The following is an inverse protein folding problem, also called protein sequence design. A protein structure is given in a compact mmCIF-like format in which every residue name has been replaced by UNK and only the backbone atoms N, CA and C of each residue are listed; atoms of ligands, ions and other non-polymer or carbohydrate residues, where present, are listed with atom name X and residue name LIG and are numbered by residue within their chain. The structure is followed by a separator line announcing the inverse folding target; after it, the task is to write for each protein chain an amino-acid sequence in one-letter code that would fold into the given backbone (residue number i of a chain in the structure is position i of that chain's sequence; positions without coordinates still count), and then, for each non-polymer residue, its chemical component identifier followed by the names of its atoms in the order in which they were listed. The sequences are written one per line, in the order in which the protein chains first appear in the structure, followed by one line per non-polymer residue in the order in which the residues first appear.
data_IF_678978465359
#
_entry.id   IF_678978465359
#
_cell.length_a   1.000
_cell.length_b   1.000
_cell.length_c   1.000
_cell.angle_alpha   90.00
_cell.angle_beta   90.00
_cell.angle_gamma   90.00
#
_symmetry.space_group_name_H-M   'P 1'
#
loop_
_entity.id
_entity.type
_entity.pdbx_description
1 polymer ?
#
# COMPACT_ATOMS: atom_id res chain seq x y z
N UNK A 1 -18.76 16.84 32.83
CA UNK A 1 -19.24 16.21 32.09
C UNK A 1 -20.79 16.33 31.88
N UNK A 2 -21.00 16.65 30.66
CA UNK A 2 -22.40 17.00 30.23
C UNK A 2 -23.36 16.28 30.05
N UNK A 3 -24.54 16.53 29.88
CA UNK A 3 -25.91 15.84 29.79
C UNK A 3 -25.67 14.79 28.69
N UNK A 4 -26.34 13.89 28.99
CA UNK A 4 -25.96 12.44 27.47
C UNK A 4 -26.68 13.07 26.06
N UNK A 5 -27.72 14.17 25.97
CA UNK A 5 -27.98 15.10 25.19
C UNK A 5 -27.10 15.96 24.69
N UNK A 6 -26.33 16.67 25.13
CA UNK A 6 -25.24 17.58 24.99
C UNK A 6 -24.00 16.92 24.68
N UNK A 7 -23.80 17.71 22.99
CA UNK A 7 -22.42 17.20 23.03
C UNK A 7 -21.22 18.22 22.75
N UNK A 8 -19.95 18.21 22.96
CA UNK A 8 -19.44 19.38 22.92
C UNK A 8 -19.32 19.78 21.29
N UNK A 9 -19.54 21.09 21.12
CA UNK A 9 -20.06 21.63 19.51
C UNK A 9 -19.53 22.79 19.44
N UNK A 10 -19.01 23.58 18.75
CA UNK A 10 -18.37 24.67 18.30
C UNK A 10 -19.67 25.52 18.00
N UNK A 11 -20.50 25.10 17.05
CA UNK A 11 -21.52 25.61 16.33
C UNK A 11 -22.71 25.98 18.15
N UNK A 12 -22.51 25.53 19.33
CA UNK A 12 -23.28 25.35 20.41
C UNK A 12 -21.98 25.55 21.82
N UNK A 13 -21.42 26.07 21.68
CA UNK A 13 -20.28 26.12 22.81
C UNK A 13 -21.15 26.37 23.91
N UNK A 14 -20.66 25.56 24.89
CA UNK A 14 -20.44 25.14 26.33
C UNK A 14 -20.01 26.69 27.29
N UNK A 15 -20.64 27.19 27.77
CA UNK A 15 -20.27 27.72 28.62
C UNK A 15 -19.93 27.56 29.98
N UNK A 16 -19.42 27.20 30.83
CA UNK A 16 -18.82 26.85 32.55
C UNK A 16 -18.55 28.08 33.71
N UNK A 17 -19.85 28.29 34.46
CA UNK A 17 -19.47 29.46 35.57
C UNK A 17 -19.14 28.62 36.62
N UNK A 18 -17.89 28.90 37.07
CA UNK A 18 -16.99 28.41 38.45
C UNK A 18 -17.12 29.51 39.35
N UNK A 19 -17.88 29.43 40.83
CA UNK A 19 -18.34 30.21 41.86
C UNK A 19 -18.33 30.12 43.19
N UNK A 20 -17.91 30.54 44.03
CA UNK A 20 -17.79 30.04 45.22
C UNK A 20 -19.21 30.10 45.75
N UNK A 21 -19.51 29.10 46.92
CA UNK A 21 -20.80 28.82 46.96
C UNK A 21 -21.35 29.32 47.82
N UNK A 22 -20.60 30.35 48.91
CA UNK A 22 -21.33 30.84 50.01
C UNK A 22 -21.66 32.14 49.71
N UNK A 23 -20.92 33.00 48.58
CA UNK A 23 -20.99 34.20 48.38
C UNK A 23 -21.27 34.53 46.42
N UNK A 24 -21.44 33.30 45.97
CA UNK A 24 -21.31 33.94 44.29
C UNK A 24 -20.45 34.29 43.64
N UNK A 25 -19.01 34.29 44.68
CA UNK A 25 -18.02 34.89 43.94
C UNK A 25 -17.09 34.18 42.89
N UNK A 26 -16.75 34.90 41.48
CA UNK A 26 -16.47 34.20 40.58
C UNK A 26 -15.16 33.33 41.04
N UNK A 27 -14.20 32.33 40.41
CA UNK A 27 -13.18 31.49 40.86
C UNK A 27 -12.26 31.91 39.59
N UNK A 28 -11.76 32.60 39.21
CA UNK A 28 -10.65 32.82 38.29
C UNK A 28 -9.40 32.01 38.31
N UNK A 29 -8.70 31.54 37.33
CA UNK A 29 -7.56 30.63 37.13
C UNK A 29 -7.26 29.17 37.93
N UNK A 30 -8.67 29.00 37.28
CA UNK A 30 -9.20 27.45 37.31
C UNK A 30 -8.87 26.41 36.22
N UNK A 31 -8.17 25.56 36.50
CA UNK A 31 -8.25 24.66 35.19
C UNK A 31 -9.61 23.66 35.20
N UNK A 32 -10.45 23.66 34.02
CA UNK A 32 -11.69 23.36 34.19
C UNK A 32 -12.27 22.52 33.10
N UNK A 33 -12.62 20.53 33.16
CA UNK A 33 -12.48 20.20 32.08
C UNK A 33 -14.14 20.02 31.83
N UNK A 34 -14.34 19.89 30.29
CA UNK A 34 -15.61 19.11 30.08
C UNK A 34 -15.72 18.25 28.89
N UNK A 35 -16.25 17.24 29.16
CA UNK A 35 -16.54 16.04 28.33
C UNK A 35 -17.57 15.67 28.06
N UNK A 36 -18.06 14.82 26.90
CA UNK A 36 -19.30 14.32 26.68
C UNK A 36 -19.27 12.80 26.74
N UNK A 37 -20.60 12.47 26.52
CA UNK A 37 -20.52 10.99 26.50
C UNK A 37 -20.02 10.17 24.75
N UNK A 38 -19.15 10.82 24.01
CA UNK A 38 -18.69 10.39 23.00
C UNK A 38 -17.38 10.46 23.02
N UNK A 39 -16.57 11.04 24.47
CA UNK A 39 -15.43 11.16 24.67
C UNK A 39 -14.95 12.06 24.43
N UNK A 40 -15.86 12.79 23.32
CA UNK A 40 -15.16 14.61 23.62
C UNK A 40 -14.25 15.14 24.60
N UNK A 41 -13.40 15.85 24.88
CA UNK A 41 -13.18 16.52 25.76
C UNK A 41 -12.16 18.30 25.24
N UNK A 42 -12.91 18.98 26.23
CA UNK A 42 -12.82 20.08 25.84
C UNK A 42 -11.65 21.06 27.15
N UNK A 43 -11.08 21.79 27.36
CA UNK A 43 -10.48 22.13 28.68
C UNK A 43 -9.88 23.84 28.50
N UNK A 44 -10.34 24.07 29.15
CA UNK A 44 -9.18 26.05 29.52
C UNK A 44 -9.32 26.47 31.50
N UNK A 45 -8.82 27.55 31.17
CA UNK A 45 -8.59 28.20 32.71
C UNK A 45 -10.09 29.78 32.66
N UNK A 46 -10.49 29.03 33.80
CA UNK A 46 -11.30 30.24 34.18
C UNK A 46 -11.07 31.62 34.05
N UNK A 47 -11.73 32.52 33.31
CA UNK A 47 -11.23 33.99 33.27
C UNK A 47 -11.39 34.79 34.55
N UNK A 48 -11.25 36.29 34.59
CA UNK A 48 -11.90 37.07 35.67
C UNK A 48 -13.68 36.91 36.13
N UNK A 49 -14.40 36.38 35.43
CA UNK A 49 -16.10 35.91 35.49
C UNK A 49 -16.05 34.57 36.01
N UNK A 50 -14.79 33.91 36.31
CA UNK A 50 -15.01 32.18 36.91
C UNK A 50 -15.58 31.55 35.44
N UNK A 51 -15.40 31.75 34.22
CA UNK A 51 -15.98 31.24 33.22
C UNK A 51 -15.15 30.62 32.51
N UNK A 52 -15.26 29.37 31.80
CA UNK A 52 -14.42 29.01 30.26
C UNK A 52 -15.96 28.87 29.05
N UNK A 53 -15.49 28.95 27.96
CA UNK A 53 -16.41 28.75 27.03
C UNK A 53 -15.70 27.56 26.06
N UNK A 54 -16.01 26.47 25.46
CA UNK A 54 -15.60 25.21 24.93
C UNK A 54 -16.31 24.55 24.04
N UNK A 55 -15.90 24.31 22.54
CA UNK A 55 -15.06 23.87 22.45
C UNK A 55 -13.94 25.66 22.13
N UNK A 56 -12.84 25.86 21.84
CA UNK A 56 -12.08 27.15 21.46
C UNK A 56 -11.23 26.57 20.16
N UNK A 57 -10.58 27.27 19.72
CA UNK A 57 -9.65 26.79 17.88
C UNK A 57 -8.46 26.16 18.76
N UNK A 58 -8.22 25.88 19.96
CA UNK A 58 -7.10 25.25 20.70
C UNK A 58 -7.09 24.85 22.07
N UNK A 59 -6.67 23.65 22.05
CA UNK A 59 -6.99 22.32 23.52
C UNK A 59 -5.91 21.86 23.51
N UNK A 60 -5.85 21.32 24.53
CA UNK A 60 -4.62 20.24 25.30
C UNK A 60 -5.14 19.06 25.33
N UNK A 61 -4.68 17.74 24.82
CA UNK A 61 -5.35 16.33 25.14
C UNK A 61 -5.49 16.10 26.46
N UNK A 62 -6.01 15.07 27.07
CA UNK A 62 -6.28 14.49 28.33
C UNK A 62 -5.56 13.18 28.42
N UNK A 63 -5.54 12.42 29.56
CA UNK A 63 -5.13 10.99 29.66
C UNK A 63 -5.86 10.25 28.69
N UNK A 64 -6.65 10.06 27.82
CA UNK A 64 -7.09 9.23 26.68
C UNK A 64 -6.59 9.41 25.09
N UNK A 65 -5.82 10.89 25.16
CA UNK A 65 -5.57 11.54 24.25
C UNK A 65 -6.26 11.98 23.26
N UNK A 66 -7.11 12.55 23.89
CA UNK A 66 -8.20 13.42 23.39
C UNK A 66 -8.45 14.70 23.30
N UNK A 67 -8.57 15.35 22.74
CA UNK A 67 -8.48 17.27 22.66
C UNK A 67 -10.07 17.63 21.41
N UNK A 68 -10.64 18.31 21.79
CA UNK A 68 -11.98 18.99 20.98
C UNK A 68 -12.00 20.11 20.70
N UNK A 69 -12.13 20.45 19.35
CA UNK A 69 -11.19 21.69 18.81
C UNK A 69 -12.61 22.36 17.94
N UNK A 70 -12.59 23.40 17.84
CA UNK A 70 -13.30 24.00 16.82
C UNK A 70 -12.95 25.38 16.03
N UNK A 71 -13.49 25.45 15.03
CA UNK A 71 -13.35 26.79 14.63
C UNK A 71 -14.37 27.60 13.23
N UNK A 72 -14.47 29.01 12.93
CA UNK A 72 -15.01 29.27 11.78
C UNK A 72 -14.10 28.70 10.39
N UNK A 73 -14.56 28.13 9.52
CA UNK A 73 -13.58 28.20 8.40
C UNK A 73 -13.44 29.18 7.39
N UNK A 74 -12.47 29.45 6.50
CA UNK A 74 -12.70 30.43 5.66
C UNK A 74 -14.25 31.07 4.70
N UNK A 75 -14.93 29.90 4.82
CA UNK A 75 -16.31 30.41 3.96
C UNK A 75 -17.47 30.43 5.23
N UNK A 76 -17.10 30.55 6.37
CA UNK A 76 -17.87 30.42 7.25
C UNK A 76 -18.84 29.50 7.84
N UNK A 77 -18.25 28.32 7.84
CA UNK A 77 -18.98 27.33 8.03
C UNK A 77 -17.90 27.04 9.43
N UNK A 78 -19.36 26.58 10.94
CA UNK A 78 -18.88 25.97 11.75
C UNK A 78 -18.29 24.64 11.98
N UNK A 79 -16.82 23.93 12.19
CA UNK A 79 -16.15 22.93 12.76
C UNK A 79 -16.49 22.61 14.10
N UNK A 80 -16.38 21.33 14.06
CA UNK A 80 -15.96 21.21 15.22
C UNK A 80 -14.95 19.22 15.24
N UNK A 81 -14.43 19.69 15.55
CA UNK A 81 -13.16 17.92 15.47
C UNK A 81 -13.08 17.65 16.49
N UNK A 82 -12.84 16.08 17.23
CA UNK A 82 -11.91 16.08 17.94
C UNK A 82 -10.67 14.77 17.56
N UNK A 83 -9.49 15.05 18.32
CA UNK A 83 -7.81 15.23 17.59
C UNK A 83 -7.77 14.11 18.81
N UNK A 84 -7.28 12.93 18.45
CA UNK A 84 -7.02 12.14 19.46
C UNK A 84 -5.82 11.20 19.14
N UNK A 85 -4.57 11.53 20.14
CA UNK A 85 -2.74 11.22 19.46
C UNK A 85 -2.55 9.85 20.46
N UNK A 86 -1.99 9.02 19.60
CA UNK A 86 -1.31 7.92 20.24
C UNK A 86 0.13 7.59 19.50
N UNK A 87 0.97 6.94 20.23
CA UNK A 87 1.43 6.25 19.93
C UNK A 87 1.56 4.95 19.58
N UNK A 88 1.71 5.14 17.50
CA UNK A 88 1.62 4.26 16.83
C UNK A 88 1.99 2.37 17.79
N UNK A 89 3.59 2.38 17.80
CA UNK A 89 3.80 1.21 18.26
C UNK A 89 2.78 0.24 19.27
N UNK A 90 3.07 1.35 20.39
CA UNK A 90 1.80 0.69 21.53
C UNK A 90 0.80 0.54 21.76
N UNK A 91 0.33 1.79 20.80
CA UNK A 91 -1.37 2.22 20.73
C UNK A 91 -1.60 3.12 22.52
N UNK A 92 -0.48 3.43 23.03
CA UNK A 92 -0.92 4.29 23.92
C UNK A 92 -1.67 5.75 23.96
N UNK A 93 -2.54 6.52 24.38
CA UNK A 93 -3.08 7.79 24.15
C UNK A 93 -1.57 8.29 24.70
N UNK A 94 -1.23 9.82 23.91
CA UNK A 94 -0.27 10.82 24.14
C UNK A 94 -1.48 11.99 24.99
N UNK A 95 -0.95 11.96 26.20
CA UNK A 95 -1.62 13.70 27.01
C UNK A 95 -1.14 14.75 26.55
N UNK A 96 -1.71 15.66 27.00
CA UNK A 96 -0.65 17.15 26.80
C UNK A 96 -0.03 17.15 25.59
N UNK A 97 -0.81 16.75 24.64
CA UNK A 97 -0.23 17.50 23.38
C UNK A 97 -1.05 19.09 23.07
N UNK A 98 -0.67 20.06 22.83
CA UNK A 98 -1.24 21.17 22.02
C UNK A 98 -1.56 21.29 20.51
N UNK A 99 -3.29 21.25 20.76
CA UNK A 99 -3.92 21.17 19.19
C UNK A 99 -4.67 22.28 18.97
N UNK A 100 -4.15 22.80 17.69
CA UNK A 100 -5.15 24.04 17.26
C UNK A 100 -5.49 23.61 16.12
N UNK A 101 -6.39 24.47 15.78
CA UNK A 101 -7.27 24.10 14.37
C UNK A 101 -7.00 25.71 13.60
N UNK A 102 -6.42 25.37 12.15
CA UNK A 102 -6.34 26.70 11.52
C UNK A 102 -8.09 27.04 10.68
N UNK A 103 -7.79 28.26 10.03
CA UNK A 103 -9.56 29.05 9.47
C UNK A 103 -9.54 27.95 7.87
N UNK A 104 -8.22 27.13 7.65
CA UNK A 104 -8.17 26.31 6.50
C UNK A 104 -8.46 24.43 6.56
N UNK A 105 -9.33 24.60 8.40
CA UNK A 105 -8.86 22.98 8.69
C UNK A 105 -7.89 22.48 9.25
N UNK A 106 -6.75 23.24 8.59
CA UNK A 106 -5.65 22.29 9.39
C UNK A 106 -5.11 22.25 10.76
N UNK A 107 -4.77 20.96 11.24
CA UNK A 107 -4.61 20.71 12.60
C UNK A 107 -3.44 20.67 12.86
N UNK A 108 -2.68 21.66 13.99
CA UNK A 108 -1.40 21.42 14.57
C UNK A 108 -1.76 20.83 15.88
N UNK A 109 -0.65 19.93 15.65
CA UNK A 109 -0.45 18.80 16.85
C UNK A 109 0.66 19.06 17.12
N UNK A 110 1.48 19.80 18.83
CA UNK A 110 2.47 20.08 19.40
C UNK A 110 2.88 18.63 20.18
N UNK A 111 3.92 17.79 20.31
CA UNK A 111 3.95 16.50 21.04
C UNK A 111 4.48 17.87 22.43
N UNK A 112 4.22 16.56 23.86
CA UNK A 112 4.52 17.12 24.88
C UNK A 112 6.39 16.91 24.94
N UNK A 113 7.09 17.99 25.99
CA UNK A 113 8.03 17.73 26.35
C UNK A 113 8.92 16.18 26.50
N UNK A 114 9.79 15.79 25.71
CA UNK A 114 10.71 14.41 26.00
C UNK A 114 9.48 13.66 24.80
N UNK A 115 8.52 14.06 24.67
CA UNK A 115 7.82 12.90 23.10
C UNK A 115 8.76 12.94 21.98
N UNK A 116 9.50 12.20 21.48
CA UNK A 116 10.12 12.66 20.67
C UNK A 116 9.15 11.62 19.22
N UNK A 117 9.45 11.82 18.03
CA UNK A 117 8.55 11.46 16.67
C UNK A 117 10.19 11.12 15.39
N UNK A 118 10.14 10.07 15.99
CA UNK A 118 11.27 9.18 15.18
C UNK A 118 10.49 7.65 14.31
N UNK A 119 11.04 6.89 13.67
CA UNK A 119 10.69 5.57 13.37
C UNK A 119 10.37 4.46 14.51
N UNK A 120 10.68 4.47 15.35
CA UNK A 120 10.58 3.64 16.31
C UNK A 120 9.54 4.24 17.29
N UNK A 121 9.26 5.65 17.24
CA UNK A 121 8.79 6.80 17.82
C UNK A 121 7.17 7.01 17.23
N UNK A 122 6.82 6.15 16.12
CA UNK A 122 5.56 7.08 15.38
C UNK A 122 4.84 7.56 16.30
N UNK A 123 4.04 8.55 15.82
CA UNK A 123 2.63 9.28 16.28
C UNK A 123 1.54 8.69 15.58
N UNK A 124 0.13 8.44 15.71
CA UNK A 124 -0.93 8.36 14.98
C UNK A 124 -1.59 9.54 15.69
N UNK A 125 -2.17 10.00 14.47
CA UNK A 125 -3.41 11.63 14.95
C UNK A 125 -4.45 10.55 13.92
N UNK A 126 -5.60 10.63 14.60
CA UNK A 126 -7.25 10.53 14.64
C UNK A 126 -8.19 11.60 14.69
N UNK A 127 -8.53 11.96 13.17
CA UNK A 127 -9.54 13.32 13.07
C UNK A 127 -11.06 12.67 13.08
N UNK A 128 -11.67 12.98 14.15
CA UNK A 128 -13.05 12.70 13.88
C UNK A 128 -14.03 14.11 14.09
N UNK A 129 -15.38 13.70 13.56
CA UNK A 129 -16.11 14.93 14.10
C UNK A 129 -16.38 14.73 15.54
N UNK A 130 -17.39 15.12 16.16
CA UNK A 130 -18.49 15.57 17.32
C UNK A 130 -18.78 14.47 17.92
N UNK A 131 -19.64 13.19 16.54
CA UNK A 131 -19.90 12.27 16.46
C UNK A 131 -19.13 10.86 16.59
N UNK A 132 -18.03 10.90 16.91
CA UNK A 132 -17.07 9.96 16.33
C UNK A 132 -17.05 9.35 14.49
N UNK A 133 -17.52 10.42 13.54
CA UNK A 133 -17.59 9.95 12.16
C UNK A 133 -15.88 10.42 11.46
N UNK A 134 -15.16 10.01 11.00
CA UNK A 134 -13.42 9.91 10.80
C UNK A 134 -14.08 10.82 9.67
N UNK A 135 -13.01 11.51 9.40
CA UNK A 135 -12.76 13.14 8.83
C UNK A 135 -11.38 12.80 7.80
N UNK A 136 -11.39 11.90 6.60
CA UNK A 136 -10.39 11.60 5.79
C UNK A 136 -10.25 13.27 5.56
N UNK A 137 -8.88 13.10 4.59
CA UNK A 137 -8.51 14.10 3.93
C UNK A 137 -7.93 15.59 4.19
N UNK A 138 -7.75 15.62 5.87
CA UNK A 138 -7.45 16.92 6.73
C UNK A 138 -5.93 17.09 6.58
N UNK A 139 -5.87 17.61 6.19
CA UNK A 139 -4.07 18.19 6.34
C UNK A 139 -3.83 18.55 7.88
N UNK A 140 -3.09 17.21 8.72
CA UNK A 140 -2.34 17.28 9.79
C UNK A 140 -1.11 17.80 10.03
N UNK A 141 -0.30 18.37 11.02
CA UNK A 141 1.16 18.50 11.19
C UNK A 141 1.05 18.45 12.39
N UNK A 142 2.28 17.32 12.39
CA UNK A 142 3.31 17.45 13.90
C UNK A 142 4.34 17.61 14.30
N UNK A 143 4.55 18.32 15.45
CA UNK A 143 5.74 19.31 15.56
C UNK A 143 6.25 18.72 17.33
N UNK A 144 7.14 18.18 17.14
CA UNK A 144 7.97 17.78 18.85
C UNK A 144 8.65 19.10 19.23
N UNK A 145 8.65 18.97 20.49
CA UNK A 145 9.29 19.68 21.56
C UNK A 145 10.63 20.72 20.41
N UNK A 146 11.30 19.77 19.92
CA UNK A 146 12.91 20.03 19.37
C UNK A 146 12.56 20.10 18.10
N UNK A 147 11.55 20.95 17.93
CA UNK A 147 10.54 21.22 16.78
C UNK A 147 10.84 20.59 15.41
N UNK A 148 10.77 19.35 15.43
CA UNK A 148 11.27 18.53 14.19
C UNK A 148 9.42 18.43 13.77
N UNK A 149 9.51 18.75 12.34
CA UNK A 149 7.84 18.68 12.09
C UNK A 149 7.59 17.41 11.07
N UNK A 150 6.59 16.90 10.34
CA UNK A 150 5.89 16.09 9.99
C UNK A 150 4.63 16.38 9.57
N UNK A 151 4.01 16.23 8.42
CA UNK A 151 2.96 16.36 7.88
C UNK A 151 2.57 15.38 6.97
N UNK A 152 1.12 15.12 6.93
CA UNK A 152 0.29 14.38 5.93
C UNK A 152 -0.99 14.60 5.94
N UNK A 153 -2.08 13.52 5.26
CA UNK A 153 -3.43 13.93 5.20
C UNK A 153 -4.07 12.67 5.96
N UNK A 154 -5.15 12.79 6.72
CA UNK A 154 -5.71 11.73 6.95
C UNK A 154 -6.53 10.95 6.12
N UNK A 155 -6.40 9.50 6.14
CA UNK A 155 -6.68 8.35 5.69
C UNK A 155 -8.45 8.04 5.84
N UNK A 156 -9.14 7.58 4.74
CA UNK A 156 -10.40 6.99 5.19
C UNK A 156 -11.12 6.82 6.66
N UNK A 157 -9.88 6.43 7.57
CA UNK A 157 -10.94 6.37 8.59
C UNK A 157 -10.07 7.65 9.86
N UNK A 158 -9.64 8.58 8.81
CA UNK A 158 -9.34 9.91 9.92
C UNK A 158 -7.85 9.91 10.63
N UNK A 159 -6.75 8.84 10.21
CA UNK A 159 -6.28 8.85 11.04
C UNK A 159 -4.82 9.21 9.78
N UNK A 160 -3.88 9.66 10.41
CA UNK A 160 -2.60 9.75 10.13
C UNK A 160 -1.48 9.42 10.72
N UNK A 161 -0.63 8.77 9.98
CA UNK A 161 0.69 8.37 11.30
C UNK A 161 2.21 8.55 10.63
N UNK A 162 3.23 9.52 11.65
CA UNK A 162 3.88 9.91 11.35
C UNK A 162 5.19 9.76 12.48
N UNK A 163 6.64 9.79 11.48
CA UNK A 163 6.79 9.81 10.60
C UNK A 163 6.42 8.22 9.53
N UNK A 164 5.98 7.95 8.57
CA UNK A 164 5.30 7.78 7.88
C UNK A 164 6.13 5.92 7.98
N UNK A 165 4.76 5.06 8.46
CA UNK A 165 5.24 3.79 7.91
C UNK A 165 5.60 3.34 6.52
N UNK A 166 7.06 3.20 5.84
CA UNK A 166 7.97 2.96 4.83
C UNK A 166 7.56 1.21 5.09
N UNK A 167 6.18 0.37 4.52
CA UNK A 167 6.42 -0.78 4.05
C UNK A 167 7.62 -0.82 2.91
N UNK A 168 8.61 -0.90 3.10
CA UNK A 168 9.51 -1.09 1.91
C UNK A 168 9.51 -2.63 1.64
N UNK A 169 9.03 -2.98 0.03
CA UNK A 169 9.48 -4.24 -0.52
C UNK A 169 10.91 -4.37 -1.30
N UNK A 170 11.62 -5.47 -1.28
CA UNK A 170 12.91 -5.71 -2.16
C UNK A 170 12.39 -6.16 -3.65
N UNK A 171 12.33 -5.74 -4.57
CA UNK A 171 12.12 -6.19 -6.33
C UNK A 171 13.36 -6.86 -6.64
N UNK A 172 13.72 -8.05 -6.99
CA UNK A 172 14.63 -8.36 -7.59
C UNK A 172 14.29 -8.26 -8.80
N UNK A 173 14.82 -8.02 -10.09
CA UNK A 173 15.14 -8.11 -11.57
C UNK A 173 14.99 -9.74 -12.07
N UNK A 174 13.35 -10.13 -12.22
CA UNK A 174 13.54 -11.31 -12.50
C UNK A 174 13.90 -11.97 -13.85
N UNK A 175 14.10 -10.83 -14.93
CA UNK A 175 14.37 -11.04 -16.44
C UNK A 175 15.58 -10.33 -16.57
N UNK A 176 16.50 -10.73 -17.95
CA UNK A 176 17.60 -9.99 -17.94
C UNK A 176 17.66 -10.18 -19.44
N UNK A 177 18.20 -9.36 -20.22
CA UNK A 177 18.30 -9.01 -21.65
C UNK A 177 19.46 -10.17 -22.21
N UNK A 178 19.76 -9.93 -23.26
CA UNK A 178 21.05 -10.29 -24.22
C UNK A 178 22.20 -9.80 -24.24
N UNK A 179 23.57 -10.38 -24.60
CA UNK A 179 24.86 -9.46 -24.08
C UNK A 179 25.11 -8.73 -25.13
N UNK A 180 23.98 -8.44 -26.22
CA UNK A 180 23.73 -7.46 -27.22
C UNK A 180 23.42 -6.22 -26.79
N UNK A 181 23.08 -6.09 -25.83
CA UNK A 181 22.09 -5.06 -25.26
C UNK A 181 21.08 -5.13 -25.77
N UNK A 182 20.26 -6.15 -26.25
CA UNK A 182 18.72 -6.08 -26.52
C UNK A 182 18.04 -6.74 -25.24
N UNK A 183 17.11 -6.34 -25.51
CA UNK A 183 15.38 -7.25 -24.75
C UNK A 183 14.83 -8.23 -25.68
N UNK A 184 14.89 -7.82 -27.43
CA UNK A 184 13.57 -8.68 -27.83
C UNK A 184 12.38 -8.61 -27.48
N UNK A 185 11.90 -7.50 -27.03
CA UNK A 185 10.00 -7.76 -26.72
C UNK A 185 9.26 -8.54 -27.66
N UNK A 186 9.39 -9.02 -28.93
CA UNK A 186 8.89 -9.60 -29.33
C UNK A 186 9.06 -10.91 -29.46
N UNK A 187 10.31 -11.39 -29.05
CA UNK A 187 10.59 -12.91 -29.26
C UNK A 187 9.62 -13.68 -28.24
N UNK A 188 9.73 -15.13 -28.87
CA UNK A 188 8.72 -15.80 -28.26
C UNK A 188 9.75 -16.17 -27.49
N UNK A 189 9.07 -16.76 -25.94
CA UNK A 189 10.12 -17.42 -24.36
C UNK A 189 10.15 -19.01 -24.65
N UNK A 190 10.87 -19.64 -24.40
CA UNK A 190 10.92 -21.45 -24.41
C UNK A 190 10.11 -21.37 -23.07
N UNK A 191 9.70 -22.91 -22.85
CA UNK A 191 9.68 -23.41 -21.49
C UNK A 191 10.72 -23.02 -20.35
N UNK A 192 11.52 -23.43 -20.51
CA UNK A 192 13.17 -23.67 -19.87
C UNK A 192 13.06 -21.79 -19.57
N UNK A 193 13.38 -20.83 -20.30
CA UNK A 193 13.15 -19.37 -19.92
C UNK A 193 12.07 -18.83 -18.79
N UNK A 194 11.14 -19.73 -18.96
CA UNK A 194 9.51 -19.19 -18.35
C UNK A 194 9.69 -19.43 -17.00
N UNK A 195 10.10 -21.16 -16.95
CA UNK A 195 10.47 -21.74 -15.94
C UNK A 195 11.69 -21.14 -14.88
N UNK A 196 12.59 -20.68 -15.51
CA UNK A 196 13.47 -19.69 -14.97
C UNK A 196 13.05 -18.83 -13.82
N UNK A 197 11.85 -17.64 -14.50
CA UNK A 197 11.40 -16.35 -14.34
C UNK A 197 11.03 -17.12 -13.14
N UNK A 198 9.55 -18.07 -12.57
CA UNK A 198 9.35 -18.22 -11.68
C UNK A 198 9.75 -18.81 -10.56
N UNK A 199 10.62 -19.48 -10.72
CA UNK A 199 11.82 -20.02 -10.20
C UNK A 199 12.39 -18.99 -9.29
N UNK A 200 13.13 -18.33 -9.99
CA UNK A 200 13.81 -17.33 -9.21
C UNK A 200 12.48 -16.19 -8.17
N UNK A 201 11.50 -16.24 -8.51
CA UNK A 201 10.28 -15.17 -7.92
C UNK A 201 10.19 -16.55 -6.87
N UNK A 202 9.39 -17.21 -6.70
CA UNK A 202 9.09 -18.21 -5.46
C UNK A 202 10.46 -17.90 -4.74
N UNK A 203 11.43 -19.03 -5.15
CA UNK A 203 12.65 -19.19 -3.81
C UNK A 203 13.16 -17.60 -3.60
N UNK A 204 12.93 -16.77 -4.12
CA UNK A 204 13.17 -15.21 -3.23
C UNK A 204 12.30 -15.06 -1.91
N UNK A 205 11.04 -15.06 -2.66
CA UNK A 205 9.95 -14.85 -1.60
C UNK A 205 9.62 -16.03 -0.34
N UNK A 206 10.39 -17.25 -0.32
CA UNK A 206 10.75 -18.65 0.47
C UNK A 206 11.78 -18.46 1.07
N UNK A 207 12.82 -17.53 0.42
CA UNK A 207 14.30 -17.59 1.06
C UNK A 207 14.72 -18.89 1.15
N UNK A 208 14.78 -19.35 -0.67
CA UNK A 208 15.13 -20.79 -0.54
C UNK A 208 16.24 -20.53 -1.94
N UNK A 209 17.24 -21.47 -2.03
CA UNK A 209 18.16 -21.67 -2.34
C UNK A 209 18.23 -22.75 -3.50
N UNK A 210 18.07 -22.71 -4.70
CA UNK A 210 17.78 -23.26 -5.90
C UNK A 210 19.39 -23.79 -6.82
N UNK A 211 19.37 -25.56 -6.61
CA UNK A 211 20.89 -26.14 -6.97
C UNK A 211 20.91 -25.50 -8.61
N UNK A 212 22.06 -25.21 -8.90
CA UNK A 212 22.80 -25.07 -10.01
C UNK A 212 22.72 -26.12 -11.26
N UNK A 213 22.42 -27.53 -10.47
CA UNK A 213 22.53 -28.84 -11.60
C UNK A 213 21.15 -29.47 -10.26
N UNK A 214 20.31 -30.20 -11.48
CA UNK A 214 19.10 -31.39 -10.51
C UNK A 214 18.96 -32.64 -11.62
N UNK A 215 18.84 -33.84 -11.05
CA UNK A 215 18.45 -34.75 -11.52
C UNK A 215 16.69 -34.79 -11.52
N UNK A 216 16.10 -34.87 -12.67
CA UNK A 216 14.52 -34.31 -13.19
C UNK A 216 14.36 -35.67 -13.70
N UNK A 217 12.90 -36.38 -13.79
CA UNK A 217 12.27 -37.53 -14.27
C UNK A 217 12.23 -37.08 -15.52
N UNK A 218 12.44 -35.96 -16.65
CA UNK A 218 12.66 -35.93 -18.01
C UNK A 218 13.83 -35.79 -18.35
N UNK A 219 13.80 -37.05 -20.09
CA UNK A 219 15.43 -37.54 -20.24
C UNK A 219 15.59 -36.21 -20.87
N UNK A 220 14.83 -35.00 -21.34
CA UNK A 220 15.23 -34.24 -22.20
C UNK A 220 15.82 -32.59 -21.11
N UNK A 221 16.07 -33.04 -20.02
CA UNK A 221 16.60 -32.18 -19.21
C UNK A 221 17.53 -32.80 -18.40
N UNK A 222 19.16 -32.61 -19.32
CA UNK A 222 20.19 -33.12 -18.87
C UNK A 222 20.30 -32.35 -17.32
N UNK A 223 21.17 -33.71 -16.47
CA UNK A 223 21.25 -32.37 -14.98
C UNK A 223 22.94 -31.32 -15.27
N UNK A 224 23.22 -31.13 -16.10
CA UNK A 224 24.37 -30.31 -16.18
C UNK A 224 23.84 -29.09 -16.90
N UNK A 225 22.36 -29.17 -17.31
CA UNK A 225 21.74 -28.03 -18.15
C UNK A 225 21.90 -26.35 -17.44
N UNK A 226 21.51 -25.66 -17.58
CA UNK A 226 21.75 -24.50 -16.84
C UNK A 226 20.01 -24.17 -16.25
N UNK A 227 19.21 -24.92 -16.74
CA UNK A 227 18.02 -24.92 -16.37
C UNK A 227 17.26 -26.46 -15.35
N UNK A 228 18.27 -26.86 -15.46
CA UNK A 228 17.92 -28.39 -14.80
C UNK A 228 17.56 -27.71 -13.43
N UNK A 229 17.77 -27.38 -12.42
CA UNK A 229 17.72 -26.88 -11.28
C UNK A 229 16.37 -26.36 -10.86
N UNK A 230 16.22 -24.82 -12.19
CA UNK A 230 14.65 -24.14 -11.85
C UNK A 230 13.39 -25.48 -12.56
N UNK A 231 13.53 -26.48 -13.34
CA UNK A 231 12.82 -27.09 -13.63
C UNK A 231 12.96 -28.08 -12.45
N UNK A 232 13.54 -28.72 -11.55
CA UNK A 232 13.31 -29.44 -10.68
C UNK A 232 12.67 -29.29 -9.63
N UNK A 233 12.75 -27.43 -9.35
CA UNK A 233 12.22 -26.73 -7.90
C UNK A 233 10.94 -26.58 -8.25
N UNK A 234 10.67 -26.13 -9.45
CA UNK A 234 9.28 -26.10 -10.13
C UNK A 234 8.36 -26.97 -9.72
N UNK A 235 8.97 -27.91 -10.33
CA UNK A 235 8.09 -29.28 -10.39
C UNK A 235 7.87 -30.15 -8.83
N UNK A 236 8.68 -29.74 -8.00
CA UNK A 236 8.29 -29.71 -6.54
C UNK A 236 7.51 -28.89 -5.67
N UNK A 237 7.17 -28.00 -6.65
CA UNK A 237 6.06 -27.39 -5.60
C UNK A 237 4.95 -27.13 -7.15
N UNK A 238 5.11 -27.92 -7.84
CA UNK A 238 3.55 -28.14 -8.40
C UNK A 238 3.14 -27.14 -9.63
N UNK A 239 4.11 -26.05 -9.80
CA UNK A 239 3.89 -24.86 -10.80
C UNK A 239 3.96 -25.59 -12.01
N UNK A 240 5.00 -26.44 -12.42
CA UNK A 240 5.18 -26.50 -13.90
C UNK A 240 5.14 -28.21 -14.04
N UNK A 241 4.59 -28.78 -15.02
CA UNK A 241 4.44 -30.00 -15.61
C UNK A 241 4.91 -29.85 -16.95
N UNK A 242 5.79 -31.49 -17.36
CA UNK A 242 6.36 -31.91 -18.63
C UNK A 242 5.26 -31.93 -19.57
N UNK A 243 5.32 -31.94 -21.29
CA UNK A 243 4.24 -32.17 -22.37
C UNK A 243 4.28 -33.57 -22.17
N UNK A 244 5.13 -35.00 -21.64
CA UNK A 244 4.46 -35.79 -21.29
C UNK A 244 5.32 -36.21 -20.07
N UNK A 245 5.25 -38.17 -19.56
CA UNK A 245 5.84 -38.02 -18.16
C UNK A 245 6.82 -38.44 -18.22
N UNK A 246 7.55 -38.37 -19.33
CA UNK A 246 9.06 -38.29 -19.46
C UNK A 246 10.09 -37.09 -20.40
N UNK A 247 9.18 -36.18 -20.80
CA UNK A 247 9.56 -35.04 -21.41
C UNK A 247 8.83 -33.72 -20.68
N UNK A 248 10.03 -32.53 -21.07
CA UNK A 248 9.80 -31.47 -20.61
C UNK A 248 9.92 -30.45 -21.63
N UNK A 249 10.40 -30.51 -22.55
CA UNK A 249 10.54 -29.82 -23.48
C UNK A 249 11.14 -28.42 -23.52
N UNK A 250 12.34 -28.56 -22.76
CA UNK A 250 12.73 -26.99 -22.83
C UNK A 250 13.07 -25.84 -23.73
N UNK A 251 13.15 -26.24 -24.62
CA UNK A 251 13.36 -25.24 -25.75
C UNK A 251 12.49 -25.38 -26.46
N UNK A 252 11.11 -25.61 -26.25
CA UNK A 252 10.27 -25.27 -27.17
C UNK A 252 9.33 -24.01 -26.50
N UNK A 253 8.98 -22.96 -27.23
CA UNK A 253 8.43 -22.08 -26.98
C UNK A 253 7.14 -22.01 -26.04
N UNK A 254 7.61 -21.40 -25.25
CA UNK A 254 5.94 -22.03 -24.34
C UNK A 254 4.39 -20.65 -24.94
N UNK A 255 3.47 -21.16 -25.16
CA UNK A 255 2.42 -21.15 -25.72
C UNK A 255 1.10 -20.30 -24.63
N UNK A 256 1.11 -19.09 -24.85
CA UNK A 256 0.51 -18.26 -23.89
C UNK A 256 -0.79 -18.81 -23.36
N UNK A 257 -1.40 -19.90 -23.27
CA UNK A 257 -1.74 -20.62 -22.24
C UNK A 257 -1.22 -21.35 -21.53
N UNK A 258 -0.04 -22.08 -21.81
CA UNK A 258 1.01 -22.97 -21.20
C UNK A 258 1.83 -22.07 -19.66
N UNK A 259 1.96 -20.69 -20.11
CA UNK A 259 2.40 -19.27 -19.71
C UNK A 259 1.53 -19.36 -18.10
N UNK A 260 0.20 -19.24 -18.42
CA UNK A 260 -1.00 -18.22 -18.16
C UNK A 260 -1.26 -19.76 -16.48
N UNK A 261 -0.76 -21.03 -17.22
CA UNK A 261 -1.42 -22.28 -16.42
C UNK A 261 0.05 -22.20 -15.49
N UNK A 262 1.22 -21.44 -15.01
CA UNK A 262 2.63 -21.95 -14.78
C UNK A 262 2.20 -20.67 -13.84
N UNK A 263 1.88 -19.69 -14.36
CA UNK A 263 1.52 -17.85 -13.85
C UNK A 263 0.35 -18.55 -12.53
N UNK A 264 -0.79 -19.08 -12.75
CA UNK A 264 -2.22 -19.40 -11.56
C UNK A 264 -1.66 -20.17 -10.59
N UNK A 265 -0.67 -21.30 -11.20
CA UNK A 265 -0.48 -22.24 -10.01
C UNK A 265 0.62 -21.87 -9.01
N UNK A 266 1.96 -21.36 -10.03
CA UNK A 266 2.51 -19.84 -9.29
C UNK A 266 2.11 -19.29 -8.08
N UNK A 267 0.95 -18.57 -8.58
CA UNK A 267 0.33 -17.84 -7.24
C UNK A 267 -0.09 -18.55 -6.32
N UNK A 268 -1.06 -19.63 -6.30
CA UNK A 268 -1.84 -21.07 -5.55
C UNK A 268 -0.72 -21.18 -4.61
N UNK A 269 0.93 -21.63 -4.91
CA UNK A 269 1.68 -21.44 -3.76
C UNK A 269 2.61 -20.34 -3.18
N UNK A 270 2.77 -19.35 -4.16
CA UNK A 270 3.34 -17.98 -3.95
C UNK A 270 2.74 -17.23 -2.69
N UNK A 271 1.83 -17.38 -2.24
CA UNK A 271 0.66 -17.31 -1.46
C UNK A 271 1.08 -15.51 -1.21
N UNK A 272 -0.69 -14.77 -1.56
CA UNK A 272 -0.97 -13.14 -1.53
C UNK A 272 -0.87 -13.05 -3.25
N UNK A 273 -2.06 -12.32 -3.30
CA UNK A 273 -1.75 -12.11 -4.65
C UNK A 273 -3.37 -11.02 -5.32
N UNK A 274 -3.91 -9.77 -5.27
CA UNK A 274 -4.82 -9.70 -5.85
C UNK A 274 -6.36 -9.79 -4.96
N UNK A 275 -6.90 -8.95 -4.66
CA UNK A 275 -8.32 -9.15 -4.40
C UNK A 275 -9.22 -9.42 -6.08
N UNK A 276 -9.73 -10.12 -6.04
CA UNK A 276 -10.62 -10.39 -7.10
C UNK A 276 -10.65 -9.05 -7.96
N UNK A 277 -10.26 -8.06 -8.95
CA UNK A 277 -10.13 -7.34 -9.60
C UNK A 277 -11.77 -7.26 -10.20
N UNK A 278 -12.18 -7.99 -11.19
CA UNK A 278 -13.45 -7.99 -11.73
C UNK A 278 -15.05 -8.63 -11.77
N UNK A 279 -15.53 -7.73 -11.58
CA UNK A 279 -17.37 -8.76 -11.08
C UNK A 279 -17.47 -9.16 -12.37
N UNK A 280 -17.13 -9.01 -13.43
CA UNK A 280 -17.56 -9.86 -14.48
C UNK A 280 -16.56 -10.07 -15.72
N UNK A 281 -15.93 -11.26 -16.16
CA UNK A 281 -14.73 -11.52 -17.07
C UNK A 281 -15.16 -11.49 -18.35
N UNK A 282 -14.71 -10.93 -19.61
CA UNK A 282 -14.42 -11.47 -21.08
C UNK A 282 -14.28 -12.81 -21.38
N UNK A 283 -15.42 -12.96 -21.40
CA UNK A 283 -15.21 -14.28 -22.59
C UNK A 283 -14.60 -14.54 -23.50
N UNK A 284 -13.42 -14.92 -24.04
CA UNK A 284 -12.34 -15.01 -25.14
C UNK A 284 -13.35 -16.15 -26.29
N UNK A 285 -13.42 -15.33 -27.10
CA UNK A 285 -14.19 -15.71 -28.25
C UNK A 285 -14.03 -17.32 -28.88
N UNK A 286 -12.13 -17.17 -28.54
CA UNK A 286 -11.78 -18.66 -28.91
C UNK A 286 -11.15 -19.23 -28.03
N UNK A 287 -12.07 -19.54 -26.97
CA UNK A 287 -11.50 -20.47 -25.74
C UNK A 287 -13.40 -21.09 -25.60
N UNK A 288 -12.49 -22.57 -25.77
CA UNK A 288 -14.19 -22.97 -25.42
C UNK A 288 -13.68 -23.73 -23.59
N UNK A 289 -14.93 -23.98 -23.51
CA UNK A 289 -15.22 -24.88 -21.86
C UNK A 289 -14.35 -25.61 -21.70
N UNK A 290 -14.31 -26.37 -22.68
CA UNK A 290 -13.56 -27.91 -22.98
C UNK A 290 -11.81 -27.64 -23.61
N UNK A 291 -11.08 -26.67 -23.48
CA UNK A 291 -10.09 -26.53 -23.41
C UNK A 291 -9.52 -26.83 -22.00
N UNK A 292 -8.24 -27.21 -22.29
CA UNK A 292 -7.37 -27.80 -21.20
C UNK A 292 -6.91 -26.73 -19.87
N UNK A 293 -6.90 -25.52 -20.48
CA UNK A 293 -6.81 -24.07 -20.09
C UNK A 293 -7.69 -23.47 -20.07
N UNK A 294 -9.00 -23.76 -19.91
CA UNK A 294 -10.10 -22.73 -19.70
C UNK A 294 -10.05 -22.21 -18.59
N UNK A 295 -10.22 -22.89 -17.39
CA UNK A 295 -10.29 -22.94 -16.21
C UNK A 295 -8.66 -21.73 -15.82
N UNK A 296 -7.76 -22.08 -15.96
CA UNK A 296 -6.94 -21.12 -15.88
C UNK A 296 -6.69 -19.81 -16.59
N UNK A 297 -7.10 -20.04 -17.65
CA UNK A 297 -7.05 -18.87 -18.66
C UNK A 297 -8.20 -17.55 -17.57
N UNK A 298 -9.78 -18.69 -17.03
CA UNK A 298 -10.30 -17.80 -16.74
C UNK A 298 -9.84 -16.71 -15.39
N UNK A 299 -9.52 -17.63 -14.70
CA UNK A 299 -8.98 -17.18 -13.25
C UNK A 299 -8.12 -16.09 -13.53
N UNK A 300 -6.78 -16.41 -14.39
CA UNK A 300 -6.04 -15.35 -14.70
C UNK A 300 -6.59 -13.94 -15.11
N UNK A 301 -7.73 -14.51 -15.66
CA UNK A 301 -8.70 -13.27 -16.15
C UNK A 301 -9.39 -12.45 -15.07
N UNK A 302 -10.10 -13.07 -13.95
CA UNK A 302 -10.59 -12.59 -12.86
C UNK A 302 -10.02 -12.04 -12.16
N UNK A 303 -8.42 -12.29 -12.17
CA UNK A 303 -7.67 -11.39 -11.38
C UNK A 303 -7.08 -10.20 -12.07
N UNK A 304 -7.30 -10.57 -13.04
CA UNK A 304 -6.95 -8.85 -14.42
C UNK A 304 -5.37 -9.44 -14.74
N UNK A 305 -4.73 -10.20 -14.55
CA UNK A 305 -3.03 -11.03 -14.70
C UNK A 305 -3.16 -11.05 -16.40
N UNK A 306 -4.26 -11.35 -17.09
CA UNK A 306 -4.06 -11.52 -18.78
C UNK A 306 -5.25 -10.55 -18.80
N UNK A 307 -5.12 -10.15 -20.35
CA UNK A 307 -6.18 -9.62 -21.12
C UNK A 307 -6.03 -9.81 -22.32
N UNK A 308 -6.69 -10.00 -23.19
CA UNK A 308 -6.95 -10.46 -24.86
C UNK A 308 -6.54 -9.30 -25.55
N UNK A 309 -6.51 -9.81 -26.81
CA UNK A 309 -5.80 -8.93 -27.96
C UNK A 309 -7.06 -7.56 -28.23
N UNK A 310 -7.71 -7.59 -27.44
CA UNK A 310 -8.88 -6.51 -27.79
C UNK A 310 -9.75 -6.53 -28.76
N UNK A 311 -9.41 -7.92 -30.08
CA UNK A 311 -10.74 -8.66 -30.68
C UNK A 311 -11.63 -9.71 -30.51
N UNK A 312 -11.73 -9.55 -28.88
CA UNK A 312 -12.57 -10.70 -28.13
C UNK A 312 -11.55 -12.23 -28.53
N UNK A 313 -10.21 -11.97 -28.71
CA UNK A 313 -8.98 -13.61 -28.72
C UNK A 313 -8.42 -13.36 -27.44
N UNK A 314 -8.25 -14.50 -27.39
CA UNK A 314 -6.83 -14.93 -26.22
C UNK A 314 -5.74 -15.06 -26.73
N UNK A 315 -6.26 -16.27 -28.10
CA UNK A 315 -4.84 -16.87 -28.98
C UNK A 315 -3.89 -17.86 -27.96
N UNK A 316 -4.65 -18.74 -26.86
CA UNK A 316 -4.12 -19.33 -26.32
C UNK A 316 -2.65 -20.27 -26.89
N UNK A 317 -2.86 -20.82 -27.92
CA UNK A 317 -1.61 -21.81 -28.46
C UNK A 317 -1.15 -21.07 -29.09
N UNK A 318 -0.40 -19.85 -29.46
CA UNK A 318 0.50 -18.70 -29.83
C UNK A 318 1.69 -19.01 -29.01
N UNK A 319 2.96 -18.69 -29.43
CA UNK A 319 3.78 -18.44 -28.93
C UNK A 319 3.95 -17.32 -27.75
N UNK A 320 3.88 -16.93 -26.48
CA UNK A 320 4.22 -15.67 -25.81
C UNK A 320 5.45 -15.16 -25.71
N UNK A 321 5.36 -14.00 -25.98
CA UNK A 321 6.11 -12.65 -26.04
C UNK A 321 6.86 -12.30 -24.94
N UNK A 322 8.17 -11.84 -24.92
CA UNK A 322 8.74 -11.46 -23.79
C UNK A 322 7.92 -10.62 -22.96
N UNK A 323 7.86 -9.37 -23.85
CA UNK A 323 6.63 -8.19 -23.48
C UNK A 323 5.62 -8.64 -22.81
N UNK A 324 4.95 -10.16 -23.45
CA UNK A 324 3.56 -10.30 -22.68
C UNK A 324 4.02 -10.96 -21.66
N UNK A 325 5.04 -11.75 -21.63
CA UNK A 325 5.91 -12.29 -20.02
C UNK A 325 5.77 -11.76 -18.96
N UNK A 326 6.61 -10.14 -19.23
CA UNK A 326 6.52 -9.39 -18.13
C UNK A 326 5.81 -8.81 -17.97
N UNK A 327 4.60 -8.31 -18.60
CA UNK A 327 3.51 -7.01 -18.29
C UNK A 327 2.36 -8.73 -17.32
N UNK A 328 1.66 -10.08 -17.69
CA UNK A 328 1.60 -10.42 -16.85
C UNK A 328 2.11 -11.26 -15.87
N UNK A 329 3.94 -11.10 -15.61
CA UNK A 329 4.29 -11.77 -14.39
C UNK A 329 4.31 -10.15 -13.32
N UNK A 330 4.18 -9.13 -14.03
CA UNK A 330 4.33 -7.63 -13.10
C UNK A 330 2.98 -7.45 -12.37
N UNK A 331 1.93 -7.65 -13.24
CA UNK A 331 0.40 -7.78 -12.80
C UNK A 331 0.45 -8.70 -11.59
N UNK A 332 0.66 -9.76 -12.11
CA UNK A 332 0.35 -11.27 -10.94
C UNK A 332 1.34 -10.71 -9.31
N UNK A 333 2.11 -10.21 -9.91
CA UNK A 333 2.85 -9.48 -8.24
C UNK A 333 2.30 -8.85 -7.95
N UNK A 334 1.62 -7.77 -8.52
CA UNK A 334 1.29 -6.30 -8.22
C UNK A 334 2.36 -5.18 -8.61
N UNK A 335 3.07 -5.51 -9.02
CA UNK A 335 4.21 -4.77 -9.53
C UNK A 335 4.56 -3.49 -10.16
N UNK A 336 4.51 -2.58 -10.38
CA UNK A 336 4.71 -1.07 -11.16
C UNK A 336 5.43 -0.31 -11.88
N UNK A 337 6.01 -0.28 -12.45
CA UNK A 337 7.46 0.55 -12.41
C UNK A 337 6.54 2.10 -11.97
N UNK A 338 7.81 2.99 -11.23
CA UNK A 338 7.64 3.96 -11.00
C UNK A 338 8.19 4.83 -12.15
N UNK A 339 7.57 5.18 -13.16
CA UNK A 339 7.28 6.17 -14.43
C UNK A 339 8.13 7.60 -13.97
N UNK A 340 7.99 7.94 -12.92
CA UNK A 340 8.80 9.33 -13.06
C UNK A 340 9.97 8.94 -12.18
N UNK A 341 10.15 8.21 -11.40
CA UNK A 341 11.55 7.56 -11.16
C UNK A 341 12.64 6.86 -12.63
N UNK A 342 11.90 6.31 -13.32
CA UNK A 342 12.68 5.59 -14.20
C UNK A 342 13.21 6.84 -15.18
N UNK A 343 12.43 7.61 -15.46
CA UNK A 343 12.11 8.74 -16.55
C UNK A 343 13.46 9.36 -15.70
N UNK A 344 13.71 9.84 -14.11
CA UNK A 344 15.09 10.65 -14.28
C UNK A 344 16.11 9.76 -13.79
N UNK A 345 15.88 8.47 -13.73
CA UNK A 345 17.01 7.73 -13.11
C UNK A 345 17.73 7.10 -14.33
N UNK A 346 17.51 7.50 -15.64
CA UNK A 346 17.31 6.18 -16.82
C UNK A 346 18.68 5.47 -16.89
N UNK A 347 19.58 6.51 -16.73
CA UNK A 347 21.02 6.65 -16.69
C UNK A 347 21.92 5.20 -15.36
N UNK A 348 21.11 5.48 -14.65
CA UNK A 348 21.47 3.93 -13.44
C UNK A 348 20.90 2.88 -13.83
N UNK A 349 19.98 2.73 -14.64
CA UNK A 349 19.17 1.87 -14.86
C UNK A 349 19.78 0.75 -15.68
N UNK A 350 19.45 -0.40 -15.96
CA UNK A 350 19.22 -1.59 -17.30
C UNK A 350 18.27 -0.88 -17.85
N UNK A 351 19.18 -0.73 -19.61
CA UNK A 351 18.50 -0.08 -20.57
C UNK A 351 18.85 -1.31 -21.76
N UNK A 352 17.81 -0.79 -22.70
CA UNK A 352 18.06 -2.25 -24.01
C UNK A 352 17.33 -1.09 -25.09
N UNK A 353 18.52 -1.22 -26.66
CA UNK A 353 18.67 -0.39 -27.40
C UNK A 353 17.98 -0.87 -28.10
N UNK A 354 16.95 -1.81 -28.20
CA UNK A 354 15.74 -2.27 -28.66
C UNK A 354 14.13 -2.10 -28.31
N UNK A 355 14.40 -1.49 -27.40
CA UNK A 355 12.81 -0.99 -26.58
C UNK A 355 12.92 0.60 -25.99
N UNK A 356 12.12 0.87 -27.17
CA UNK A 356 12.27 2.76 -27.08
C UNK A 356 11.09 2.62 -25.84
N UNK A 357 10.98 4.14 -25.16
CA UNK A 357 10.12 4.50 -24.45
C UNK A 357 8.48 4.39 -24.83
N UNK A 358 8.58 4.42 -26.54
CA UNK A 358 6.50 4.82 -27.05
C UNK A 358 6.34 2.87 -27.13
N UNK A 359 6.88 1.57 -26.75
CA UNK A 359 7.01 0.66 -26.40
C UNK A 359 5.97 0.68 -26.16
N UNK A 360 4.28 -0.55 -25.85
CA UNK A 360 3.35 -0.62 -24.40
C UNK A 360 4.03 -1.24 -23.54
N UNK A 361 5.08 -2.14 -23.75
CA UNK A 361 5.39 -2.69 -21.99
C UNK A 361 6.87 -2.13 -21.78
N UNK A 362 7.02 -0.55 -22.80
CA UNK A 362 8.14 -0.10 -21.78
C UNK A 362 8.46 -0.52 -20.28
N UNK A 363 7.48 0.38 -19.77
CA UNK A 363 7.87 0.34 -17.96
C UNK A 363 7.45 -1.18 -17.45
N UNK A 364 7.12 -2.14 -17.92
CA UNK A 364 6.99 -3.39 -17.46
C UNK A 364 8.15 -4.21 -17.91
N UNK A 365 8.56 -3.83 -18.42
CA UNK A 365 9.68 -4.11 -19.07
C UNK A 365 11.26 -3.62 -18.04
N UNK A 366 10.86 -2.39 -18.00
CA UNK A 366 11.82 -2.06 -16.69
C UNK A 366 11.92 -2.45 -15.38
N UNK A 367 10.81 -2.21 -15.00
CA UNK A 367 9.99 -3.09 -14.05
C UNK A 367 10.90 -4.49 -13.32
N UNK A 368 10.81 -5.43 -14.26
CA UNK A 368 11.22 -6.39 -14.50
C UNK A 368 13.10 -6.79 -14.55
N UNK A 369 13.72 -5.99 -14.79
CA UNK A 369 14.76 -6.13 -15.13
C UNK A 369 15.57 -5.32 -14.44
N UNK A 370 15.23 -4.42 -13.56
CA UNK A 370 16.00 -3.76 -12.47
C UNK A 370 15.60 -3.76 -11.13
N UNK A 371 16.54 -4.36 -10.40
CA UNK A 371 16.52 -4.66 -8.68
C UNK A 371 16.36 -3.51 -8.46
N UNK A 372 15.35 -3.13 -7.38
CA UNK A 372 15.38 -1.88 -6.56
C UNK A 372 14.65 -1.78 -5.34
N UNK A 373 14.18 -1.14 -4.23
CA UNK A 373 13.45 -1.17 -3.44
C UNK A 373 12.46 -0.18 -3.63
N UNK A 374 10.96 -0.68 -3.73
CA UNK A 374 9.51 0.09 -3.30
C UNK A 374 9.01 0.41 -2.39
N UNK A 375 8.84 1.56 -2.15
CA UNK A 375 7.89 2.06 -0.69
C UNK A 375 6.42 2.22 -1.22
N UNK A 376 5.85 0.78 -0.46
CA UNK A 376 4.59 0.04 -0.40
C UNK A 376 3.10 1.77 -0.25
N UNK A 377 3.49 2.30 0.37
CA UNK A 377 2.75 3.43 1.31
C UNK A 377 1.46 3.99 0.38
N UNK A 378 1.20 3.77 -0.81
CA UNK A 378 -0.25 4.03 -1.81
C UNK A 378 0.22 3.66 -3.32
N UNK A 379 0.88 3.48 -3.89
CA UNK A 379 1.96 3.41 -5.11
C UNK A 379 2.88 2.61 -5.10
N UNK A 380 3.65 1.97 -5.38
CA UNK A 380 5.02 1.37 -5.89
C UNK A 380 5.96 2.84 -6.22
N UNK A 381 6.68 3.61 -5.25
CA UNK A 381 7.53 3.97 -5.45
C UNK A 381 9.07 4.15 -5.65
N UNK A 382 10.11 3.56 -6.57
CA UNK A 382 11.65 3.33 -6.42
C UNK A 382 12.31 4.34 -5.44
N UNK A 383 12.97 3.66 -4.99
CA UNK A 383 13.79 4.53 -3.80
C UNK A 383 15.19 4.21 -4.09
#
# INVERSE_FOLDING_TARGET
MLPDSRLLDFADQTTVTVLIKADKTPVPDRKIAVSDKNDNYSADITDKLGQITVPTGSGSTNGDGNSTVGNENEDGEEITLTVKVEDYETKRPIENCEIKIGNSGNILVKLPDGVDMDENNRITVTVTDNKKNPQEDMTVIVESDLGRKENGKTDKDGKLTVPPVSETEHHAAYVEGYPDGSFKPENSMTRAEAATIFARLLAEKLGESIPSTAITKFKDVPVNSWYSGYVKYLINYGVVYGISDDMFAPDKAVTRAEFTAFAVRFFEVYGEGSEEIMNKYPEFTDISDAYWAAEYINDAAIHGWIQGYGDGTFRADDPIRRSEVVTLTGRLLGHYADENYVDENIRKLNQFNDVSKSHWAYYEIMEAANSHTADMKDKESWI
#
